data_IF_598427834913
#
_entry.id   IF_598427834913
#
_cell.length_a   1.000
_cell.length_b   1.000
_cell.length_c   1.000
_cell.angle_alpha   90.00
_cell.angle_beta   90.00
_cell.angle_gamma   90.00
#
_symmetry.space_group_name_H-M   'P 1'
#
loop_
_entity.id
_entity.type
_entity.pdbx_description
1 polymer ?
#
# COMPACT_ATOMS: atom_id res chain seq x y z
N UNK A 1 33.53 -23.76 -16.30
CA UNK A 1 31.65 -24.25 -16.66
C UNK A 1 30.81 -23.42 -15.36
N UNK A 2 30.53 -22.25 -15.80
CA UNK A 2 29.61 -21.52 -15.41
C UNK A 2 28.28 -21.80 -15.70
N UNK A 3 27.93 -21.93 -14.53
CA UNK A 3 26.40 -22.09 -14.45
C UNK A 3 25.55 -20.83 -13.96
N UNK A 4 25.22 -20.30 -14.59
CA UNK A 4 23.98 -18.91 -14.69
C UNK A 4 23.21 -18.68 -13.87
N UNK A 5 23.09 -17.86 -12.28
CA UNK A 5 22.64 -17.89 -11.13
C UNK A 5 22.12 -16.34 -11.89
N UNK A 6 21.15 -16.18 -13.13
CA UNK A 6 20.38 -15.11 -13.30
C UNK A 6 18.73 -15.06 -13.57
N UNK A 7 18.18 -16.05 -13.05
CA UNK A 7 17.06 -16.15 -13.35
C UNK A 7 16.16 -16.07 -11.99
N UNK A 8 16.61 -15.35 -10.82
CA UNK A 8 15.51 -14.79 -9.66
C UNK A 8 15.21 -13.64 -9.86
N UNK A 9 15.21 -12.78 -10.73
CA UNK A 9 14.74 -11.50 -10.51
C UNK A 9 13.90 -11.02 -11.88
N UNK A 10 13.17 -12.04 -12.54
CA UNK A 10 12.18 -11.95 -13.53
C UNK A 10 10.75 -12.81 -13.58
N UNK A 11 10.00 -12.16 -11.71
CA UNK A 11 8.26 -12.54 -12.42
C UNK A 11 7.61 -11.03 -12.60
N UNK A 12 7.62 -11.15 -13.81
CA UNK A 12 6.84 -9.86 -14.26
C UNK A 12 5.59 -9.62 -13.42
N UNK A 13 5.72 -8.55 -12.18
CA UNK A 13 4.64 -7.77 -11.49
C UNK A 13 3.98 -6.97 -11.95
N UNK A 14 2.71 -7.73 -13.24
CA UNK A 14 1.97 -6.70 -14.02
C UNK A 14 0.84 -6.64 -13.03
N UNK A 15 0.45 -7.51 -11.80
CA UNK A 15 -0.36 -6.81 -10.92
C UNK A 15 0.02 -6.00 -9.76
N UNK A 16 1.26 -5.69 -9.28
CA UNK A 16 1.71 -5.50 -8.17
C UNK A 16 2.94 -4.29 -8.56
N UNK A 17 3.10 -3.17 -7.58
CA UNK A 17 3.74 -1.59 -7.53
C UNK A 17 5.37 -2.74 -6.03
N UNK A 18 5.95 -1.83 -6.66
CA UNK A 18 7.11 -2.24 -5.32
C UNK A 18 7.12 -0.37 -4.09
N UNK A 19 6.70 -0.40 -2.87
CA UNK A 19 6.52 0.46 -2.50
C UNK A 19 7.73 0.66 -1.37
N UNK A 20 8.04 2.05 -0.88
CA UNK A 20 9.12 1.63 0.48
C UNK A 20 8.85 2.54 1.59
N UNK A 21 8.60 2.09 2.22
CA UNK A 21 8.56 2.90 3.56
C UNK A 21 10.00 2.42 4.69
N UNK A 22 9.86 3.30 5.60
CA UNK A 22 10.63 3.08 7.20
C UNK A 22 11.66 1.49 7.23
N UNK A 23 10.38 0.33 7.10
CA UNK A 23 10.64 -0.23 7.31
C UNK A 23 10.97 -1.36 6.04
N UNK A 24 10.94 -1.03 5.25
CA UNK A 24 11.83 -1.81 3.97
C UNK A 24 10.48 -1.37 2.72
N UNK A 25 10.49 -2.46 1.60
CA UNK A 25 9.91 -2.56 0.41
C UNK A 25 8.68 -3.62 0.79
N UNK A 26 7.85 -2.90 -0.05
CA UNK A 26 6.32 -3.78 0.22
C UNK A 26 5.91 -3.63 -0.92
N UNK A 27 4.94 -4.92 -1.26
CA UNK A 27 4.52 -5.17 -2.61
C UNK A 27 3.26 -4.77 -2.48
N UNK A 28 2.69 -4.02 -3.62
CA UNK A 28 0.92 -2.98 -3.23
C UNK A 28 0.43 -3.27 -4.60
N UNK A 29 -0.83 -3.97 -4.78
CA UNK A 29 -1.30 -4.30 -5.88
C UNK A 29 -1.06 -2.99 -6.31
N UNK A 30 -1.26 -2.87 -7.88
CA UNK A 30 -1.49 -1.91 -8.43
C UNK A 30 -2.55 -0.59 -9.23
N UNK A 31 -3.42 -1.23 -8.93
CA UNK A 31 -4.92 -0.88 -8.60
C UNK A 31 -5.49 -0.27 -7.33
N UNK A 32 -4.35 -0.58 -6.07
CA UNK A 32 -4.87 -0.09 -5.22
C UNK A 32 -4.67 1.59 -5.14
N UNK A 33 -5.43 2.43 -4.23
CA UNK A 33 -5.38 3.60 -4.42
C UNK A 33 -4.64 3.73 -2.83
N UNK A 34 -3.97 2.96 -2.18
CA UNK A 34 -2.98 3.21 -0.75
C UNK A 34 -1.61 2.57 -1.24
N UNK A 35 -0.71 2.63 -0.40
CA UNK A 35 0.83 2.16 -1.15
C UNK A 35 1.31 1.54 0.36
N UNK A 36 2.42 1.71 0.68
CA UNK A 36 3.51 1.10 1.47
C UNK A 36 2.82 0.67 2.81
N UNK A 37 2.47 1.80 3.96
CA UNK A 37 2.18 2.16 4.99
C UNK A 37 0.68 1.25 5.39
N UNK A 38 -0.16 1.28 4.68
CA UNK A 38 -1.85 0.90 4.48
C UNK A 38 -1.44 -0.11 3.92
N UNK A 39 -0.57 -1.00 2.94
CA UNK A 39 -0.55 -2.40 2.98
C UNK A 39 -0.31 -2.83 4.33
N UNK A 40 1.35 -2.51 4.57
CA UNK A 40 1.77 -3.08 6.10
C UNK A 40 0.67 -3.32 6.92
N UNK A 41 -0.36 -2.67 7.03
CA UNK A 41 -1.24 -2.34 8.09
C UNK A 41 -1.96 -3.72 7.67
N UNK A 42 -2.59 -3.87 6.50
CA UNK A 42 -3.12 -5.03 6.03
C UNK A 42 -2.32 -6.71 6.25
N UNK A 43 -1.08 -6.46 6.24
CA UNK A 43 -0.66 -7.47 6.11
C UNK A 43 -0.43 -7.65 7.72
N UNK A 44 -0.59 -6.94 8.51
CA UNK A 44 -0.30 -6.84 10.24
C UNK A 44 -1.41 -7.36 11.13
N UNK A 45 -2.89 -6.73 10.38
CA UNK A 45 -3.69 -6.60 11.41
C UNK A 45 -5.08 -7.72 10.60
N UNK A 46 -4.52 -8.95 10.48
CA UNK A 46 -5.91 -9.48 9.68
C UNK A 46 -6.51 -10.15 11.54
N UNK A 47 -6.91 -8.86 11.97
CA UNK A 47 -7.83 -9.48 13.13
C UNK A 47 -9.17 -9.72 12.54
N UNK A 48 -10.25 -9.79 11.60
CA UNK A 48 -11.60 -9.89 11.91
C UNK A 48 -11.98 -9.76 10.22
N UNK A 49 -11.15 -9.20 9.54
CA UNK A 49 -12.23 -9.18 8.64
C UNK A 49 -13.57 -7.99 8.30
N UNK A 50 -13.34 -7.40 9.26
CA UNK A 50 -14.54 -5.84 9.44
C UNK A 50 -13.50 -4.94 8.54
N UNK A 51 -14.02 -3.87 7.63
CA UNK A 51 -13.44 -3.10 7.31
C UNK A 51 -13.80 -1.75 8.25
N UNK A 52 -13.26 -0.65 7.95
CA UNK A 52 -13.91 0.88 8.79
C UNK A 52 -15.23 0.80 8.31
N UNK A 53 -15.67 1.63 9.68
CA UNK A 53 -16.98 1.96 9.12
C UNK A 53 -16.82 3.05 7.83
N UNK A 54 -17.54 3.10 7.19
CA UNK A 54 -18.21 4.15 6.11
C UNK A 54 -18.03 6.05 6.49
N UNK A 55 -18.74 5.65 7.48
CA UNK A 55 -18.93 7.42 8.12
C UNK A 55 -17.13 7.83 8.75
N UNK A 56 -16.59 7.19 9.22
CA UNK A 56 -15.16 7.42 9.49
C UNK A 56 -14.31 7.84 8.68
N UNK A 57 -14.30 6.92 7.41
CA UNK A 57 -13.33 7.07 6.15
C UNK A 57 -14.04 8.63 5.51
N UNK A 58 -15.31 9.00 5.65
CA UNK A 58 -16.24 10.08 5.28
C UNK A 58 -15.14 11.41 6.18
N UNK A 59 -15.55 11.12 7.39
CA UNK A 59 -14.68 12.51 8.13
C UNK A 59 -13.84 12.64 8.18
N UNK A 60 -12.61 11.92 8.14
CA UNK A 60 -11.01 11.89 7.54
C UNK A 60 -11.35 12.32 6.17
N UNK A 61 -12.01 12.29 5.21
CA UNK A 61 -11.85 12.83 4.22
C UNK A 61 -11.98 14.05 4.05
N UNK A 62 -13.29 15.04 4.89
CA UNK A 62 -13.79 16.27 4.70
C UNK A 62 -12.58 16.65 5.76
N UNK A 63 -11.43 16.09 7.19
CA UNK A 63 -10.78 16.92 7.49
C UNK A 63 -9.65 16.73 6.61
N UNK A 64 -9.32 16.18 5.90
CA UNK A 64 -7.82 16.30 4.97
C UNK A 64 -8.25 17.33 3.78
N UNK A 65 -9.72 17.54 3.04
CA UNK A 65 -10.22 18.80 2.30
C UNK A 65 -10.32 20.20 2.59
N UNK A 66 -10.80 20.13 4.10
CA UNK A 66 -10.33 21.21 4.81
C UNK A 66 -9.37 21.99 5.15
N UNK A 67 -8.51 21.08 5.93
CA UNK A 67 -6.55 21.13 6.06
C UNK A 67 -6.09 21.56 4.41
N UNK A 68 -6.42 21.00 3.34
CA UNK A 68 -5.73 21.15 1.88
C UNK A 68 -6.14 22.80 1.73
N UNK A 69 -7.88 23.09 1.91
CA UNK A 69 -7.86 24.65 1.66
C UNK A 69 -7.48 25.59 2.42
N UNK A 70 -7.00 25.11 3.92
CA UNK A 70 -6.90 26.20 4.86
C UNK A 70 -5.01 26.08 4.42
N UNK A 71 -4.48 25.38 3.63
CA UNK A 71 -2.89 25.74 3.48
C UNK A 71 -2.31 26.15 1.80
N UNK A 72 -3.77 25.90 0.95
CA UNK A 72 -3.54 26.51 -0.10
C UNK A 72 -3.16 28.23 -0.26
#
# INVERSE_FOLDING_TARGET
MSLNNQDAAQADDDGFRIEHDTMGEVKVPRDALWRAQTQRAVENFPISGRPIEPQHIRALALIKAAAAQANA
#
